data_IF_880335021341
#
_entry.id   IF_880335021341
#
_cell.length_a   1.000
_cell.length_b   1.000
_cell.length_c   1.000
_cell.angle_alpha   90.00
_cell.angle_beta   90.00
_cell.angle_gamma   90.00
#
_symmetry.space_group_name_H-M   'P 1'
#
loop_
_entity.id
_entity.type
_entity.pdbx_description
1 polymer ?
#
# COMPACT_ATOMS: atom_id res chain seq x y z
N UNK A 1 1.04 -12.69 17.43
CA UNK A 1 -0.31 -12.62 17.53
C UNK A 1 -0.62 -10.87 17.71
N UNK A 2 -0.86 -10.24 16.42
CA UNK A 2 -0.99 -8.94 16.60
C UNK A 2 -2.65 -9.22 17.20
N UNK A 3 -2.90 -8.94 18.38
CA UNK A 3 -4.29 -8.42 19.01
C UNK A 3 -5.12 -7.91 18.24
N UNK A 4 -6.74 -8.12 17.51
CA UNK A 4 -7.45 -6.84 17.27
C UNK A 4 -7.85 -6.43 17.99
N UNK A 5 -7.75 -5.99 18.63
CA UNK A 5 -7.56 -5.24 19.57
C UNK A 5 -6.64 -3.88 19.33
N UNK A 6 -5.41 -4.11 19.05
CA UNK A 6 -4.17 -3.15 18.88
C UNK A 6 -4.43 -2.72 17.39
N UNK A 7 -4.96 -3.78 16.58
CA UNK A 7 -5.50 -3.17 14.90
C UNK A 7 -6.40 -2.24 15.12
N UNK A 8 -7.18 -2.21 16.08
CA UNK A 8 -8.43 -1.67 16.02
C UNK A 8 -7.92 0.06 16.37
N UNK A 9 -7.29 -0.23 17.66
CA UNK A 9 -6.52 0.92 17.72
C UNK A 9 -5.53 1.61 17.16
N UNK A 10 -4.76 1.31 16.10
CA UNK A 10 -4.02 1.63 15.45
C UNK A 10 -4.77 2.01 14.29
N UNK A 11 -5.74 1.50 13.80
CA UNK A 11 -6.94 2.10 12.73
C UNK A 11 -7.47 3.33 13.25
N UNK A 12 -7.82 3.37 14.32
CA UNK A 12 -8.28 4.64 14.98
C UNK A 12 -7.57 5.51 15.25
N UNK A 13 -6.10 5.71 15.29
CA UNK A 13 -5.36 6.30 15.61
C UNK A 13 -4.97 6.93 14.36
N UNK A 14 -4.91 5.95 13.22
CA UNK A 14 -4.79 6.49 11.39
C UNK A 14 -5.82 7.43 11.67
N UNK A 15 -7.04 7.17 11.44
CA UNK A 15 -8.42 8.06 11.13
C UNK A 15 -8.70 8.84 12.40
N UNK A 16 -8.17 8.90 13.63
CA UNK A 16 -8.22 10.87 14.42
C UNK A 16 -7.26 11.63 14.40
N UNK A 17 -5.96 10.98 13.31
CA UNK A 17 -5.20 12.36 12.65
C UNK A 17 -5.59 13.70 12.51
N UNK A 18 -5.55 14.76 12.26
CA UNK A 18 -6.15 15.53 11.91
C UNK A 18 -6.00 16.16 10.34
N UNK A 19 -5.04 15.16 9.75
CA UNK A 19 -5.23 15.02 8.48
C UNK A 19 -6.24 14.49 7.56
N UNK A 20 -6.09 15.14 6.48
CA UNK A 20 -7.35 15.21 5.64
C UNK A 20 -7.08 14.07 4.82
N UNK A 21 -8.37 13.45 4.22
CA UNK A 21 -8.75 12.03 3.95
C UNK A 21 -7.41 12.04 2.91
N UNK A 22 -7.55 13.24 1.67
CA UNK A 22 -6.56 12.82 0.91
C UNK A 22 -4.99 12.41 1.06
N UNK A 23 -4.71 13.17 2.35
CA UNK A 23 -3.20 12.73 2.86
C UNK A 23 -2.92 11.40 3.27
N UNK A 24 -3.85 11.27 3.62
CA UNK A 24 -3.72 9.60 4.47
C UNK A 24 -3.84 9.07 3.03
N UNK A 25 -4.73 9.06 1.99
CA UNK A 25 -4.57 8.18 0.91
C UNK A 25 -3.68 8.22 -0.03
N UNK A 26 -3.13 9.73 -0.18
CA UNK A 26 -1.75 9.29 -0.56
C UNK A 26 -0.46 9.24 -0.36
N UNK A 27 -0.38 9.04 0.79
CA UNK A 27 0.37 8.39 1.91
C UNK A 27 0.68 6.85 1.27
N UNK A 28 -0.56 6.03 1.33
CA UNK A 28 -0.84 4.84 1.17
C UNK A 28 -0.74 4.52 -0.09
N UNK A 29 -0.93 5.25 -1.15
CA UNK A 29 -0.98 5.01 -2.47
C UNK A 29 0.69 5.20 -2.96
N UNK A 30 1.40 5.94 -2.45
CA UNK A 30 3.06 6.24 -2.57
C UNK A 30 3.80 4.79 -2.19
N UNK A 31 3.08 4.10 -0.75
CA UNK A 31 3.42 3.25 0.01
C UNK A 31 3.10 1.73 -0.69
N UNK A 32 1.95 1.92 -1.78
CA UNK A 32 1.80 1.19 -2.62
C UNK A 32 2.78 1.00 -3.63
N UNK A 33 2.77 2.05 -4.47
CA UNK A 33 3.88 2.47 -5.48
C UNK A 33 5.37 1.62 -4.87
N UNK A 34 5.52 1.80 -4.01
CA UNK A 34 6.90 1.61 -3.60
C UNK A 34 6.94 0.22 -3.32
N UNK A 35 5.67 -0.32 -2.94
CA UNK A 35 5.87 -2.24 -3.00
C UNK A 35 5.90 -3.09 -3.79
N UNK A 36 5.82 -2.55 -5.02
CA UNK A 36 6.49 -2.74 -6.38
C UNK A 36 7.51 -3.11 -7.17
N UNK A 37 8.28 -1.71 -6.52
CA UNK A 37 9.48 -1.98 -6.52
C UNK A 37 10.53 -3.17 -6.21
N UNK A 38 11.26 -3.17 -6.95
CA UNK A 38 12.41 -4.90 -6.64
C UNK A 38 12.82 -5.11 -5.18
N UNK A 39 12.73 -6.52 -4.96
CA UNK A 39 12.38 -6.66 -3.85
C UNK A 39 13.90 -6.63 -2.70
N UNK A 40 14.08 -5.67 -2.71
CA UNK A 40 15.03 -5.63 -1.63
C UNK A 40 14.91 -5.50 0.07
N UNK A 41 15.77 -6.37 0.68
CA UNK A 41 15.04 -6.53 2.00
C UNK A 41 15.29 -5.48 2.68
N UNK A 42 14.39 -4.65 3.26
CA UNK A 42 14.91 -3.48 3.79
C UNK A 42 14.42 -1.81 3.07
N UNK A 43 14.34 -2.15 1.71
CA UNK A 43 14.94 -1.00 0.82
C UNK A 43 13.53 -0.21 1.08
N UNK A 44 12.27 -1.17 0.73
CA UNK A 44 11.00 -0.49 0.72
C UNK A 44 10.65 0.33 1.95
N UNK A 45 10.73 -0.31 3.26
CA UNK A 45 10.64 0.62 4.31
C UNK A 45 10.93 1.89 4.32
N UNK A 46 12.89 1.84 3.95
CA UNK A 46 13.27 2.75 4.01
C UNK A 46 13.20 4.09 3.48
N UNK A 47 12.40 3.57 1.76
CA UNK A 47 12.19 4.70 0.81
C UNK A 47 10.82 5.30 0.89
N UNK A 48 10.47 3.95 1.46
CA UNK A 48 8.55 4.41 2.04
C UNK A 48 8.82 5.77 3.62
N UNK A 49 10.13 5.71 4.30
CA UNK A 49 9.86 6.59 4.92
C UNK A 49 10.57 7.64 4.60
N UNK A 50 11.77 7.79 3.88
CA UNK A 50 12.29 8.83 3.17
C UNK A 50 11.26 9.88 2.60
N UNK A 51 10.43 9.07 1.49
CA UNK A 51 9.33 9.97 0.43
C UNK A 51 8.39 10.41 1.45
N UNK A 52 8.32 9.31 2.49
CA UNK A 52 6.92 10.26 3.53
C UNK A 52 7.29 11.06 4.15
N UNK A 53 8.74 11.63 4.77
CA UNK A 53 9.42 12.48 5.21
C UNK A 53 9.25 13.66 4.41
N UNK A 54 10.01 13.71 2.85
CA UNK A 54 10.17 14.64 2.11
C UNK A 54 9.21 15.59 1.48
N UNK A 55 7.40 14.24 1.01
CA UNK A 55 6.75 14.88 1.20
C UNK A 55 5.78 15.13 2.17
N UNK A 56 6.04 14.99 2.88
CA UNK A 56 5.39 15.55 4.34
C UNK A 56 4.77 14.35 4.42
N UNK A 57 4.11 13.37 4.02
CA UNK A 57 2.98 12.65 3.67
C UNK A 57 2.93 11.90 4.89
N UNK A 58 1.75 10.91 5.68
CA UNK A 58 1.56 10.35 6.68
C UNK A 58 2.49 8.99 6.64
N UNK A 59 3.48 8.99 7.51
CA UNK A 59 4.54 7.69 7.81
C UNK A 59 4.09 6.20 7.93
N UNK A 60 2.98 6.25 8.53
CA UNK A 60 2.26 5.12 8.91
C UNK A 60 1.76 4.50 7.89
N UNK A 61 0.79 5.65 6.74
CA UNK A 61 -0.14 4.88 6.15
C UNK A 61 0.87 4.38 4.65
N UNK A 62 1.98 5.51 4.40
CA UNK A 62 3.01 5.10 3.80
C UNK A 62 4.24 3.76 4.13
N UNK A 63 4.08 3.57 5.62
CA UNK A 63 4.82 1.85 5.54
C UNK A 63 3.74 0.75 5.04
N UNK A 64 2.66 1.34 5.87
CA UNK A 64 1.21 0.16 5.51
C UNK A 64 1.21 0.26 4.12
N UNK A 65 1.06 0.71 3.25
CA UNK A 65 1.27 0.76 1.88
C UNK A 65 2.03 -0.52 1.68
N UNK A 66 3.53 0.19 1.59
CA UNK A 66 4.60 -0.37 1.00
C UNK A 66 4.95 -2.27 1.22
N UNK A 67 3.89 -2.29 2.87
CA UNK A 67 4.01 -4.15 2.93
C UNK A 67 2.77 -4.71 1.81
N UNK A 68 1.99 -4.20 1.36
CA UNK A 68 0.78 -5.01 0.73
C UNK A 68 1.26 -6.21 -0.43
N UNK A 69 2.56 -5.71 -0.80
CA UNK A 69 3.13 -6.70 -1.63
C UNK A 69 4.08 -8.05 -0.36
N UNK A 70 3.19 -8.98 -0.44
CA UNK A 70 3.69 -10.22 0.76
C UNK A 70 4.86 -10.88 -0.08
N UNK A 71 5.49 -11.57 0.30
CA UNK A 71 6.59 -12.19 -0.36
C UNK A 71 6.03 -13.25 -1.33
N UNK A 72 4.36 -13.90 -0.87
CA UNK A 72 3.70 -14.81 -1.78
C UNK A 72 3.37 -14.27 -3.19
N UNK A 73 3.08 -12.63 -2.72
CA UNK A 73 2.48 -12.04 -4.10
C UNK A 73 3.71 -11.78 -5.04
N UNK A 74 4.57 -11.26 -4.56
CA UNK A 74 5.91 -10.70 -5.16
C UNK A 74 6.29 -11.33 -6.59
N UNK A 75 6.13 -12.50 -6.01
CA UNK A 75 6.54 -13.29 -7.42
C UNK A 75 6.23 -13.30 -8.56
N UNK A 76 4.87 -13.64 -8.17
CA UNK A 76 3.92 -13.55 -9.68
C UNK A 76 3.72 -12.06 -10.12
N UNK A 77 3.67 -11.30 -9.20
CA UNK A 77 3.64 -9.47 -9.67
C UNK A 77 5.25 -9.82 -10.27
N UNK A 78 6.37 -9.70 -9.78
CA UNK A 78 7.61 -9.49 -10.72
C UNK A 78 7.31 -10.43 -11.87
N UNK A 79 6.58 -11.39 -12.48
CA UNK A 79 6.72 -12.61 -13.45
C UNK A 79 5.52 -11.39 -14.52
N UNK A 80 4.50 -11.35 -14.24
CA UNK A 80 3.68 -10.02 -14.38
C UNK A 80 4.44 -8.79 -15.13
N UNK A 81 5.26 -8.06 -14.32
CA UNK A 81 5.96 -7.23 -14.59
C UNK A 81 6.98 -7.19 -16.10
N UNK A 82 7.94 -8.32 -15.65
CA UNK A 82 8.85 -8.59 -16.51
C UNK A 82 8.01 -8.98 -17.87
N UNK A 83 7.16 -9.92 -18.06
CA UNK A 83 6.15 -9.79 -19.26
C UNK A 83 5.81 -8.42 -20.29
N UNK A 84 5.21 -7.91 -19.09
CA UNK A 84 4.58 -6.53 -19.34
C UNK A 84 5.50 -5.31 -20.05
N UNK A 85 6.46 -5.33 -18.70
CA UNK A 85 8.03 -4.76 -20.09
C UNK A 85 8.57 -5.27 -20.87
N UNK A 86 9.01 -6.19 -20.96
CA UNK A 86 9.15 -6.86 -22.01
C UNK A 86 8.46 -6.81 -23.35
N UNK A 87 7.27 -7.05 -23.08
CA UNK A 87 6.33 -7.11 -24.54
C UNK A 87 6.33 -5.32 -24.89
N UNK A 88 6.74 -4.89 -23.69
CA UNK A 88 6.53 -3.00 -24.02
C UNK A 88 7.91 -2.72 -24.72
N UNK A 89 9.13 -3.19 -24.28
CA UNK A 89 10.34 -3.26 -25.86
C UNK A 89 10.43 -3.87 -26.57
N UNK A 90 9.76 -4.74 -26.56
CA UNK A 90 9.91 -5.44 -28.45
C UNK A 90 10.86 -6.92 -27.82
N UNK A 91 11.43 -7.41 -26.77
CA UNK A 91 11.87 -8.01 -26.29
C UNK A 91 11.00 -9.32 -26.76
N UNK A 92 11.94 -10.93 -26.35
CA UNK A 92 11.34 -11.92 -26.21
C UNK A 92 11.40 -11.93 -24.69
N UNK A 93 10.32 -12.60 -24.48
CA UNK A 93 9.97 -13.16 -23.25
C UNK A 93 10.90 -14.27 -22.53
N UNK A 94 12.22 -14.32 -22.16
CA UNK A 94 12.81 -15.42 -21.33
C UNK A 94 12.05 -16.02 -20.70
N UNK A 95 11.82 -17.45 -20.65
CA UNK A 95 10.84 -18.53 -20.35
C UNK A 95 11.75 -18.26 -18.54
N UNK A 96 11.15 -17.47 -17.70
CA UNK A 96 11.68 -17.78 -16.18
C UNK A 96 11.48 -18.91 -15.71
N UNK A 97 11.73 -19.74 -15.93
CA UNK A 97 11.36 -20.96 -15.18
C UNK A 97 11.46 -20.65 -13.53
N UNK A 98 10.17 -20.86 -13.34
CA UNK A 98 9.53 -20.77 -11.36
C UNK A 98 10.37 -22.07 -10.70
N UNK A 99 10.83 -23.18 -11.50
CA UNK A 99 11.14 -24.26 -10.17
C UNK A 99 12.73 -24.04 -9.34
N UNK A 100 13.25 -22.70 -9.25
CA UNK A 100 14.39 -22.75 -8.72
C UNK A 100 14.19 -20.87 -8.86
N UNK A 101 13.09 -20.71 -7.17
CA UNK A 101 13.04 -19.61 -6.82
C UNK A 101 14.01 -19.65 -5.43
N UNK A 102 15.28 -19.43 -5.94
CA UNK A 102 16.46 -19.74 -5.07
C UNK A 102 16.78 -17.69 -5.03
N UNK A 103 17.45 -16.92 -4.28
CA UNK A 103 18.05 -15.86 -4.04
C UNK A 103 19.08 -15.56 -5.24
N UNK A 104 19.76 -16.05 -5.09
CA UNK A 104 20.83 -16.02 -6.41
C UNK A 104 20.54 -16.07 -7.87
N UNK A 105 19.53 -17.19 -8.11
CA UNK A 105 18.28 -16.46 -9.20
C UNK A 105 17.60 -15.16 -9.48
N UNK A 106 16.95 -15.10 -8.46
CA UNK A 106 16.15 -13.44 -8.58
C UNK A 106 17.39 -12.54 -8.47
N UNK A 107 18.51 -12.88 -7.83
CA UNK A 107 19.74 -11.49 -8.05
C UNK A 107 20.27 -11.80 -9.76
N UNK A 108 20.15 -12.73 -10.23
CA UNK A 108 20.31 -12.84 -11.89
C UNK A 108 19.64 -12.09 -12.45
N UNK A 109 18.16 -12.58 -12.75
CA UNK A 109 16.69 -11.75 -13.36
C UNK A 109 16.92 -10.27 -13.09
N UNK A 110 17.13 -10.41 -12.08
CA UNK A 110 16.84 -8.22 -11.34
C UNK A 110 18.38 -7.70 -12.32
N UNK A 111 19.61 -8.73 -12.38
CA UNK A 111 20.64 -7.47 -13.14
C UNK A 111 20.69 -8.07 -14.61
N UNK A 112 20.36 -9.08 -15.12
CA UNK A 112 20.06 -9.32 -16.57
C UNK A 112 19.00 -8.51 -17.35
N UNK A 113 17.88 -8.66 -16.73
CA UNK A 113 16.61 -8.10 -17.43
C UNK A 113 16.04 -6.90 -16.20
N UNK A 114 16.83 -6.14 -15.81
CA UNK A 114 16.70 -4.57 -15.16
C UNK A 114 15.62 -3.93 -15.68
N UNK A 115 16.10 -3.63 -17.16
CA UNK A 115 15.28 -2.51 -18.23
C UNK A 115 13.75 -2.98 -18.45
N UNK A 116 13.77 -3.87 -18.50
CA UNK A 116 12.06 -4.79 -18.78
C UNK A 116 11.22 -4.39 -17.32
N UNK A 117 11.94 -5.15 -16.16
CA UNK A 117 11.51 -5.28 -15.07
C UNK A 117 11.39 -3.96 -14.30
N UNK A 118 12.31 -2.85 -14.17
CA UNK A 118 11.67 -1.48 -14.01
C UNK A 118 10.72 -0.86 -14.81
N UNK A 119 10.60 -0.81 -15.92
CA UNK A 119 9.46 -0.26 -16.53
C UNK A 119 8.27 -1.14 -16.31
N UNK A 120 8.07 -2.38 -16.25
CA UNK A 120 7.10 -2.87 -15.65
C UNK A 120 6.72 -3.03 -14.75
N UNK A 121 7.40 -2.68 -13.66
CA UNK A 121 6.98 -2.50 -12.13
C UNK A 121 6.92 -1.04 -11.72
N UNK A 122 7.15 -0.09 -12.25
CA UNK A 122 6.43 0.99 -12.64
C UNK A 122 5.16 1.12 -12.79
N UNK A 123 4.75 0.59 -14.17
CA UNK A 123 3.46 0.46 -15.00
C UNK A 123 2.48 -0.47 -13.96
N UNK A 124 2.87 -1.19 -13.87
CA UNK A 124 1.93 -1.74 -12.46
C UNK A 124 1.92 -1.35 -10.87
N UNK A 125 3.00 -0.91 -10.65
CA UNK A 125 2.93 0.38 -9.31
C UNK A 125 2.35 1.19 -9.43
N UNK A 126 2.23 2.06 -10.87
CA UNK A 126 1.67 3.62 -11.30
C UNK A 126 -0.24 2.88 -10.52
N UNK A 127 -0.06 2.05 -11.62
CA UNK A 127 -2.00 1.53 -11.64
C UNK A 127 -2.07 0.69 -10.72
N UNK A 128 -1.87 0.12 -9.38
CA UNK A 128 -2.28 -0.57 -8.28
C UNK A 128 -2.11 0.81 -7.35
N UNK A 129 -1.21 2.05 -7.44
CA UNK A 129 -1.19 3.12 -6.65
C UNK A 129 -2.69 4.04 -6.74
N UNK A 130 -2.79 3.63 -8.26
CA UNK A 130 -4.16 4.97 -8.20
C UNK A 130 -5.52 4.25 -7.75
N UNK A 131 -5.12 2.87 -7.95
CA UNK A 131 -6.08 2.24 -7.37
C UNK A 131 -6.52 2.10 -6.26
N UNK A 132 -5.18 1.99 -5.49
CA UNK A 132 -5.26 2.16 -4.02
C UNK A 132 -5.35 3.39 -3.23
N UNK A 133 -5.31 4.46 -3.83
CA UNK A 133 -5.46 5.76 -3.44
C UNK A 133 -6.85 6.03 -3.69
N UNK A 134 -8.10 5.46 -4.45
CA UNK A 134 -9.37 5.59 -4.77
C UNK A 134 -9.75 4.88 -3.25
N UNK A 135 -9.54 3.93 -3.15
CA UNK A 135 -10.07 2.51 -2.20
C UNK A 135 -9.85 2.75 -1.31
N UNK A 136 -8.54 3.49 -0.64
CA UNK A 136 -8.50 3.97 0.79
C UNK A 136 -9.04 5.35 1.40
N UNK A 137 -9.34 6.42 -0.18
CA UNK A 137 -9.90 7.14 0.02
C UNK A 137 -11.50 7.34 0.35
N UNK A 138 -12.09 6.24 -0.26
CA UNK A 138 -13.11 6.03 -0.17
C UNK A 138 -13.54 5.13 0.95
N UNK A 139 -12.55 4.36 1.59
CA UNK A 139 -12.79 3.15 3.09
C UNK A 139 -12.48 4.49 3.90
N UNK A 140 -11.90 5.43 3.84
CA UNK A 140 -11.54 6.43 5.08
C UNK A 140 -12.96 7.59 5.28
N UNK A 141 -13.44 8.12 4.13
CA UNK A 141 -14.39 8.73 4.09
C UNK A 141 -15.61 8.02 4.90
N UNK A 142 -15.47 6.72 4.34
CA UNK A 142 -16.74 5.59 4.58
C UNK A 142 -16.86 5.31 6.48
N UNK A 143 -15.70 5.97 6.53
CA UNK A 143 -15.52 5.00 8.25
C UNK A 143 -15.62 6.98 9.07
N UNK A 144 -15.29 7.72 8.66
CA UNK A 144 -15.63 8.96 9.02
C UNK A 144 -17.05 9.69 9.05
N UNK A 145 -17.94 9.16 8.12
CA UNK A 145 -19.41 9.04 8.35
C UNK A 145 -19.94 8.31 8.97
N UNK A 146 -19.39 7.31 9.16
CA UNK A 146 -20.39 6.28 10.22
C UNK A 146 -19.89 6.56 11.58
N UNK A 147 -18.82 6.79 11.78
CA UNK A 147 -18.18 7.32 13.13
C UNK A 147 -18.66 8.73 13.63
N UNK A 148 -18.80 9.69 12.69
CA UNK A 148 -20.15 10.95 13.27
C UNK A 148 -21.26 10.64 13.37
N UNK A 149 -21.78 9.70 12.63
CA UNK A 149 -23.13 9.66 12.48
C UNK A 149 -23.69 8.34 14.18
N UNK A 150 -22.75 8.11 14.31
CA UNK A 150 -22.76 7.51 15.58
C UNK A 150 -22.51 8.12 16.96
N UNK A 151 -21.85 9.13 16.73
CA UNK A 151 -21.20 10.19 17.68
C UNK A 151 -23.00 11.28 17.77
N UNK A 152 -23.51 11.44 16.57
CA UNK A 152 -24.72 12.09 17.19
C UNK A 152 -25.64 11.03 17.78
N UNK A 153 -26.40 10.11 17.45
CA UNK A 153 -27.43 9.18 17.83
C UNK A 153 -26.37 8.72 19.53
N UNK A 154 -25.63 9.15 19.94
CA UNK A 154 -25.06 8.93 21.46
C UNK A 154 -25.41 9.89 21.95
N UNK A 155 -24.93 11.07 21.29
CA UNK A 155 -25.56 12.73 21.83
C UNK A 155 -27.02 12.70 21.97
N UNK A 156 -27.85 12.45 20.93
CA UNK A 156 -29.63 12.19 21.25
C UNK A 156 -29.53 11.66 22.55
N UNK A 157 -29.39 10.12 22.43
CA UNK A 157 -29.07 9.56 23.67
C UNK A 157 -29.41 9.76 24.88
N UNK A 158 -28.11 10.65 25.12
CA UNK A 158 -27.75 11.39 26.50
C UNK A 158 -28.58 12.19 26.54
N UNK A 159 -29.36 13.14 25.70
CA UNK A 159 -30.10 14.10 25.52
C UNK A 159 -31.88 13.92 26.35
N UNK A 160 -32.09 12.30 25.73
CA UNK A 160 -32.88 11.68 25.96
C UNK A 160 -32.93 11.49 27.31
N UNK A 161 -31.53 10.87 27.94
CA UNK A 161 -32.02 10.68 29.01
C UNK A 161 -31.80 11.30 30.37
N UNK A 162 -31.48 12.16 30.07
CA UNK A 162 -31.09 13.80 30.64
C UNK A 162 -32.90 13.83 31.06
N UNK A 163 -33.37 14.29 30.01
CA UNK A 163 -34.72 14.64 30.32
C UNK A 163 -36.05 13.73 30.85
N UNK A 164 -35.60 12.51 30.82
CA UNK A 164 -36.59 11.27 31.61
C UNK A 164 -35.84 11.30 32.87
N UNK A 165 -34.77 11.76 33.55
CA UNK A 165 -34.62 11.79 35.08
C UNK A 165 -34.63 13.27 36.02
#
# INVERSE_FOLDING_TARGET
MISKAKLKQQFKTIMSLDSHPGHISVGFAVGVFISFTPPIPGLHTALALIIAFVFRLNKLTCITGSWINSPITVVPSMILAYKLGAWILGGETADLNMDSLDWEHLKAVLITHSKPLLLGCSIIGFVAAILAYFICYRLIVFFRRKDAALAELTREMEVVGEELN
#
